data_IF_549696776565
#
_entry.id   IF_549696776565
#
_cell.length_a   1.000
_cell.length_b   1.000
_cell.length_c   1.000
_cell.angle_alpha   90.00
_cell.angle_beta   90.00
_cell.angle_gamma   90.00
#
_symmetry.space_group_name_H-M   'P 1'
#
loop_
_entity.id
_entity.type
_entity.pdbx_description
1 polymer ?
#
# COMPACT_ATOMS: atom_id res chain seq x y z
N UNK A 1 32.24 -19.42 -18.17
CA UNK A 1 31.72 -18.06 -18.37
C UNK A 1 31.07 -17.27 -17.74
N UNK A 2 31.51 -16.30 -17.25
CA UNK A 2 30.87 -15.36 -16.60
C UNK A 2 29.68 -15.11 -17.31
N UNK A 3 28.64 -15.51 -17.43
CA UNK A 3 27.59 -14.19 -17.62
C UNK A 3 27.18 -13.14 -17.33
N UNK A 4 27.45 -12.24 -17.59
CA UNK A 4 27.74 -10.71 -16.99
C UNK A 4 26.01 -10.07 -16.79
N UNK A 5 25.74 -10.32 -16.02
CA UNK A 5 24.46 -9.58 -15.16
C UNK A 5 24.12 -7.97 -15.76
N UNK A 6 23.87 -8.35 -17.20
CA UNK A 6 23.57 -6.84 -18.00
C UNK A 6 22.17 -6.63 -17.57
N UNK A 7 22.05 -5.92 -15.98
CA UNK A 7 20.80 -5.26 -15.60
C UNK A 7 20.95 -3.89 -16.56
N UNK A 8 20.13 -4.03 -17.50
CA UNK A 8 19.41 -2.87 -18.47
C UNK A 8 19.50 -1.33 -17.90
N UNK A 9 20.58 -0.48 -18.18
CA UNK A 9 21.01 0.72 -17.74
C UNK A 9 19.30 1.22 -17.41
N UNK A 10 18.14 1.21 -18.21
CA UNK A 10 16.77 1.58 -18.20
C UNK A 10 16.53 1.30 -16.53
N UNK A 11 16.66 -0.19 -16.44
CA UNK A 11 16.07 -0.60 -15.07
C UNK A 11 16.82 -0.33 -13.87
N UNK A 12 18.21 -0.15 -14.07
CA UNK A 12 18.94 0.70 -12.75
C UNK A 12 18.14 2.03 -12.78
N UNK A 13 17.85 2.76 -13.76
CA UNK A 13 17.26 4.17 -13.45
C UNK A 13 15.47 3.86 -13.21
N UNK A 14 14.62 3.23 -13.20
CA UNK A 14 13.64 3.21 -12.64
C UNK A 14 13.99 2.62 -11.64
N UNK A 15 14.74 1.84 -10.70
CA UNK A 15 14.78 0.80 -9.72
C UNK A 15 15.48 2.69 -8.95
N UNK A 16 16.15 3.47 -9.52
CA UNK A 16 16.75 4.67 -8.75
C UNK A 16 15.11 5.72 -8.75
N UNK A 17 14.49 5.84 -9.89
CA UNK A 17 13.61 6.97 -9.69
C UNK A 17 12.05 6.39 -8.54
N UNK A 18 12.39 4.95 -8.53
CA UNK A 18 11.60 4.45 -7.36
C UNK A 18 11.78 4.86 -5.93
N UNK A 19 12.99 4.61 -5.85
CA UNK A 19 13.49 4.22 -4.61
C UNK A 19 13.81 6.18 -3.63
N UNK A 20 13.52 6.86 -5.18
CA UNK A 20 13.74 8.97 -4.39
C UNK A 20 12.40 8.53 -4.44
N UNK A 21 11.33 8.70 -5.07
CA UNK A 21 9.93 8.65 -5.48
C UNK A 21 8.99 8.11 -3.96
N UNK A 22 10.07 6.72 -3.25
CA UNK A 22 9.56 6.61 -1.98
C UNK A 22 9.93 7.16 -0.84
N UNK A 23 11.51 8.02 -0.86
CA UNK A 23 11.84 8.52 0.25
C UNK A 23 10.95 9.84 0.08
N UNK A 24 10.48 10.10 -0.72
CA UNK A 24 9.52 11.78 -0.81
C UNK A 24 8.66 11.47 -0.39
N UNK A 25 8.27 10.22 -1.10
CA UNK A 25 6.40 10.13 0.35
C UNK A 25 6.66 9.75 1.15
N UNK A 26 7.74 8.92 1.65
CA UNK A 26 7.82 8.68 3.05
C UNK A 26 8.06 9.73 3.74
N UNK A 27 8.44 10.70 3.42
CA UNK A 27 8.71 12.24 4.35
C UNK A 27 7.10 12.87 4.33
N UNK A 28 6.49 12.96 2.95
CA UNK A 28 4.88 13.40 3.11
C UNK A 28 4.40 12.47 3.69
N UNK A 29 3.94 11.46 4.02
CA UNK A 29 3.35 10.87 5.04
C UNK A 29 3.46 11.11 6.71
N UNK A 30 5.07 10.95 6.66
CA UNK A 30 5.10 11.42 8.23
C UNK A 30 5.64 13.10 8.64
N UNK A 31 4.51 13.62 7.84
CA UNK A 31 5.10 15.41 7.84
C UNK A 31 3.04 15.36 8.01
N UNK A 32 2.18 14.64 7.96
CA UNK A 32 0.64 14.11 7.85
C UNK A 32 0.38 13.78 9.47
N UNK A 33 -0.72 14.55 10.03
CA UNK A 33 -1.26 14.19 11.29
C UNK A 33 -2.17 12.68 11.01
N UNK A 34 -2.48 12.18 12.08
CA UNK A 34 -3.19 10.77 12.17
C UNK A 34 -4.70 10.96 11.44
N UNK A 35 -5.26 11.97 11.62
CA UNK A 35 -6.61 11.63 11.13
C UNK A 35 -6.39 11.93 9.84
N UNK A 36 -5.57 12.41 9.19
CA UNK A 36 -5.07 13.17 7.82
C UNK A 36 -4.63 11.69 7.16
N UNK A 37 -3.83 10.56 7.81
CA UNK A 37 -3.20 9.54 7.42
C UNK A 37 -4.42 8.82 7.32
N UNK A 38 -5.42 8.42 8.05
CA UNK A 38 -6.86 7.86 8.02
C UNK A 38 -7.67 8.04 7.02
N UNK A 39 -7.52 9.68 6.46
CA UNK A 39 -8.19 9.80 5.62
C UNK A 39 -7.77 9.57 4.17
N UNK A 40 -6.40 9.60 3.98
CA UNK A 40 -5.85 8.68 2.66
C UNK A 40 -5.51 7.35 2.97
N UNK A 41 -5.52 6.39 4.08
CA UNK A 41 -5.83 5.19 3.75
C UNK A 41 -7.88 4.71 3.61
N UNK A 42 -8.57 5.18 3.97
CA UNK A 42 -10.03 5.38 4.09
C UNK A 42 -10.15 5.02 2.09
N UNK A 43 -9.28 6.54 1.45
CA UNK A 43 -9.29 6.51 -0.06
C UNK A 43 -8.77 5.56 -0.64
N UNK A 44 -7.35 4.68 -0.52
CA UNK A 44 -6.93 3.65 -0.53
C UNK A 44 -7.94 2.56 -0.33
N UNK A 45 -8.34 2.52 0.54
CA UNK A 45 -9.00 1.11 0.65
C UNK A 45 -10.72 0.71 0.15
N UNK A 46 -10.80 1.90 -0.34
CA UNK A 46 -11.87 2.07 -1.32
C UNK A 46 -11.41 1.85 -2.76
N UNK A 47 -10.41 2.58 -3.39
CA UNK A 47 -10.01 2.76 -4.92
C UNK A 47 -8.92 1.44 -5.21
N UNK A 48 -8.28 0.53 -3.61
CA UNK A 48 -7.73 -1.26 -4.13
C UNK A 48 -8.78 -1.87 -5.01
N UNK A 49 -9.92 -1.99 -4.98
CA UNK A 49 -10.66 -2.58 -5.53
C UNK A 49 -11.10 -2.74 -6.99
N UNK A 50 -10.67 -1.57 -7.83
CA UNK A 50 -9.95 -1.07 -9.17
C UNK A 50 -9.57 -1.85 -9.82
N UNK A 51 -10.01 -2.57 -10.91
CA UNK A 51 -9.05 -2.94 -11.93
C UNK A 51 -8.22 -2.43 -12.60
N UNK A 52 -6.92 -2.51 -12.55
CA UNK A 52 -5.42 -1.07 -13.06
C UNK A 52 -5.18 -0.72 -11.83
N UNK A 53 -4.63 -1.02 -10.76
CA UNK A 53 -4.04 0.51 -10.26
C UNK A 53 -2.68 -0.09 -10.86
N UNK A 54 -2.29 1.07 -10.70
CA UNK A 54 -0.20 1.81 -10.97
C UNK A 54 0.65 1.49 -10.44
N UNK A 55 1.69 0.54 -10.63
CA UNK A 55 2.66 0.17 -9.73
C UNK A 55 2.76 1.51 -8.54
N UNK A 56 2.98 3.05 -8.76
CA UNK A 56 3.29 3.71 -7.94
C UNK A 56 2.05 4.07 -7.08
N UNK A 57 0.40 3.47 -7.47
CA UNK A 57 -0.25 3.77 -6.72
C UNK A 57 -0.27 2.99 -5.57
N UNK A 58 -0.03 1.37 -5.75
CA UNK A 58 0.30 0.52 -4.97
C UNK A 58 1.59 0.53 -3.75
N UNK A 59 2.59 1.12 -4.70
CA UNK A 59 4.01 1.72 -3.52
C UNK A 59 3.32 2.38 -2.24
N UNK A 60 2.94 3.53 -3.18
CA UNK A 60 1.84 4.90 -2.25
C UNK A 60 1.12 4.43 -1.37
N UNK A 61 0.41 3.34 -1.71
CA UNK A 61 -0.21 2.66 -0.58
C UNK A 61 -0.16 1.67 0.31
N UNK A 62 1.25 0.89 0.07
CA UNK A 62 1.71 0.24 0.95
C UNK A 62 2.54 1.10 2.21
N UNK A 63 3.38 1.85 1.52
CA UNK A 63 3.64 3.07 2.34
C UNK A 63 3.04 3.65 3.41
N UNK A 64 1.94 4.07 3.06
CA UNK A 64 1.17 4.55 4.12
C UNK A 64 0.26 3.80 4.76
N UNK A 65 -0.01 2.57 4.82
CA UNK A 65 -0.27 1.78 5.71
C UNK A 65 1.32 1.16 6.36
N UNK A 66 1.86 1.23 6.03
CA UNK A 66 3.41 1.11 7.43
C UNK A 66 3.15 2.02 8.07
N UNK A 67 2.67 3.33 7.55
CA UNK A 67 3.09 4.47 8.59
C UNK A 67 1.89 4.62 9.27
N UNK A 68 1.14 4.11 9.11
CA UNK A 68 -0.04 4.19 9.63
C UNK A 68 0.29 2.81 10.84
N UNK A 69 0.60 2.13 10.61
CA UNK A 69 0.98 0.65 11.61
C UNK A 69 1.91 1.36 12.58
N UNK A 70 3.21 2.61 11.99
CA UNK A 70 3.97 2.57 13.06
C UNK A 70 3.21 3.48 14.23
N UNK A 71 2.19 4.37 13.38
CA UNK A 71 1.51 5.31 14.50
C UNK A 71 0.42 4.81 15.58
N UNK A 72 0.08 3.81 15.05
CA UNK A 72 -1.44 3.24 15.84
C UNK A 72 -1.31 2.17 17.03
N UNK A 73 -1.58 2.97 18.26
CA UNK A 73 -1.44 2.30 19.30
C UNK A 73 -2.55 0.95 19.14
N UNK A 74 -2.01 -0.09 19.83
CA UNK A 74 -2.32 -1.40 19.21
C UNK A 74 -3.61 -2.29 19.34
N UNK A 75 -4.46 -1.15 20.29
CA UNK A 75 -6.06 -1.31 20.27
C UNK A 75 -6.52 -0.89 18.65
N UNK A 76 -6.22 0.26 18.53
CA UNK A 76 -6.92 0.64 17.13
C UNK A 76 -6.49 -0.09 16.15
N UNK A 77 -5.46 -0.25 16.03
CA UNK A 77 -4.85 -1.22 14.79
C UNK A 77 -5.78 -2.71 14.88
N UNK A 78 -5.89 -3.54 16.24
CA UNK A 78 -7.56 -4.75 16.21
C UNK A 78 -8.79 -4.51 15.36
N UNK A 79 -9.25 -2.96 15.65
CA UNK A 79 -10.52 -2.45 15.01
C UNK A 79 -10.27 -2.48 13.71
N UNK A 80 -9.56 -1.81 12.69
CA UNK A 80 -9.22 -1.59 11.80
C UNK A 80 -9.06 -3.10 10.87
N UNK A 81 -7.83 -4.41 11.42
CA UNK A 81 -7.59 -5.46 11.29
C UNK A 81 -9.17 -6.11 11.26
N UNK A 82 -9.70 -5.93 12.23
CA UNK A 82 -11.29 -7.02 12.13
C UNK A 82 -12.25 -6.22 10.93
N UNK A 83 -12.00 -5.20 10.98
CA UNK A 83 -12.76 -4.36 9.91
C UNK A 83 -12.61 -4.91 8.32
N UNK A 84 -11.06 -4.83 8.14
CA UNK A 84 -10.80 -5.38 7.11
C UNK A 84 -10.88 -7.05 6.98
N UNK A 85 -11.26 -7.83 7.84
CA UNK A 85 -11.07 -8.98 7.78
C UNK A 85 -12.45 -9.55 7.42
N UNK A 86 -13.22 -8.90 8.46
CA UNK A 86 -14.83 -8.70 7.89
C UNK A 86 -15.17 -8.79 6.93
N UNK A 87 -14.60 -7.64 6.11
CA UNK A 87 -15.02 -7.30 4.59
C UNK A 87 -14.23 -8.78 3.26
N UNK A 88 -13.42 -9.07 3.74
CA UNK A 88 -12.56 -10.37 3.25
C UNK A 88 -13.62 -11.68 3.36
N UNK A 89 -14.09 -11.89 4.33
CA UNK A 89 -15.05 -13.19 4.67
C UNK A 89 -16.07 -13.29 4.03
N UNK A 90 -16.72 -11.41 4.33
CA UNK A 90 -18.04 -11.12 3.32
C UNK A 90 -17.89 -11.38 1.91
N UNK A 91 -16.34 -11.13 1.31
CA UNK A 91 -16.77 -10.95 -0.29
C UNK A 91 -16.30 -12.69 -0.67
N UNK A 92 -15.72 -13.34 0.55
CA UNK A 92 -15.57 -15.39 0.33
C UNK A 92 -16.78 -15.78 0.13
N UNK A 93 -17.52 -15.40 1.46
CA UNK A 93 -18.97 -16.14 1.38
C UNK A 93 -19.98 -15.18 0.06
N UNK A 94 -20.12 -13.92 -0.39
CA UNK A 94 -20.34 -13.79 -1.36
C UNK A 94 -20.21 -14.32 -2.50
N UNK A 95 -18.87 -14.81 -3.18
CA UNK A 95 -18.17 -15.66 -3.86
C UNK A 95 -18.54 -17.11 -4.07
N UNK A 96 -19.01 -17.66 -2.76
CA UNK A 96 -19.11 -18.98 -2.63
C UNK A 96 -21.04 -19.47 -2.49
N UNK A 97 -21.97 -18.16 -3.19
CA UNK A 97 -23.63 -18.24 -3.21
C UNK A 97 -23.59 -18.24 -4.17
N UNK A 98 -22.74 -17.60 -5.73
CA UNK A 98 -22.94 -17.26 -6.83
C UNK A 98 -22.36 -18.70 -7.87
N UNK A 99 -22.07 -19.62 -7.24
CA UNK A 99 -21.53 -21.25 -8.03
C UNK A 99 -22.42 -22.17 -7.22
#
# INVERSE_FOLDING_TARGET
MLDSNVISLNERRKLKELKETEKEFKGYLKSLKQDQLQFEANYIIEKINEENLSDEFLLKSALLMDELAMRINVENMANTINKFALNLRSKVRSNQLLN
#
